data_IF_198074799192
#
_entry.id   IF_198074799192
#
_cell.length_a   1.000
_cell.length_b   1.000
_cell.length_c   1.000
_cell.angle_alpha   90.00
_cell.angle_beta   90.00
_cell.angle_gamma   90.00
#
_symmetry.space_group_name_H-M   'P 1'
#
loop_
_entity.id
_entity.type
_entity.pdbx_description
1 polymer ?
#
# COMPACT_ATOMS: atom_id res chain seq x y z
N UNK A 1 -14.52 -16.37 -11.85
CA UNK A 1 -12.66 -15.99 -12.19
C UNK A 1 -12.22 -15.53 -10.83
N UNK A 2 -11.11 -16.08 -10.22
CA UNK A 2 -10.45 -15.32 -8.62
C UNK A 2 -9.55 -14.60 -9.49
N UNK A 3 -9.87 -13.35 -8.44
CA UNK A 3 -9.55 -12.27 -8.80
C UNK A 3 -8.14 -11.95 -7.61
N UNK A 4 -6.77 -12.86 -8.89
CA UNK A 4 -5.70 -12.70 -7.40
C UNK A 4 -5.25 -11.12 -8.06
N UNK A 5 -4.89 -10.58 -6.93
CA UNK A 5 -4.44 -9.63 -6.37
C UNK A 5 -2.93 -9.24 -6.95
N UNK A 6 -2.18 -8.65 -8.30
CA UNK A 6 -0.91 -8.75 -8.73
C UNK A 6 -0.23 -8.24 -7.30
N UNK A 7 1.02 -8.45 -7.03
CA UNK A 7 1.92 -7.88 -5.99
C UNK A 7 2.39 -6.17 -6.99
N UNK A 8 2.27 -5.27 -6.20
CA UNK A 8 2.68 -4.23 -6.73
C UNK A 8 4.01 -4.27 -6.61
N UNK A 9 5.20 -4.48 -7.45
CA UNK A 9 6.37 -3.89 -7.50
C UNK A 9 6.79 -3.41 -7.04
N UNK A 10 7.77 -2.94 -6.11
CA UNK A 10 8.43 -1.84 -5.03
C UNK A 10 9.20 -1.67 -6.16
N UNK A 11 9.24 0.07 -6.94
CA UNK A 11 9.91 0.35 -7.74
C UNK A 11 11.41 0.62 -7.35
N UNK A 12 12.20 0.10 -7.61
CA UNK A 12 13.42 0.29 -6.81
C UNK A 12 14.52 1.79 -7.12
N UNK A 13 14.64 2.35 -8.19
CA UNK A 13 14.50 4.04 -8.64
C UNK A 13 14.23 4.75 -7.75
N UNK A 14 12.76 4.30 -7.54
CA UNK A 14 12.44 5.59 -6.18
C UNK A 14 12.73 5.62 -4.87
N UNK A 15 12.74 4.46 -4.40
CA UNK A 15 13.41 4.52 -3.39
C UNK A 15 14.98 4.74 -3.10
N UNK A 16 15.77 4.72 -4.51
CA UNK A 16 17.25 5.49 -4.39
C UNK A 16 17.06 6.33 -4.64
N UNK A 17 16.03 7.29 -5.48
CA UNK A 17 15.58 8.66 -5.35
C UNK A 17 15.52 9.76 -4.53
N UNK A 18 14.95 8.92 -3.40
CA UNK A 18 14.16 9.57 -2.00
C UNK A 18 15.23 9.59 -1.38
N UNK A 19 16.37 8.35 -1.08
CA UNK A 19 17.46 8.34 -0.04
C UNK A 19 18.54 9.09 -0.56
N UNK A 20 18.76 9.42 -1.81
CA UNK A 20 19.52 10.37 -2.74
C UNK A 20 19.45 11.91 -2.12
N UNK A 21 18.04 11.98 -2.41
CA UNK A 21 17.59 13.01 -1.78
C UNK A 21 17.95 13.59 -0.32
N UNK A 22 17.13 12.83 0.68
CA UNK A 22 17.85 12.89 1.87
C UNK A 22 19.34 13.09 2.19
N UNK A 23 20.42 12.31 1.67
CA UNK A 23 21.58 12.40 1.62
C UNK A 23 21.95 13.90 1.29
N UNK A 24 21.72 14.17 0.10
CA UNK A 24 21.98 15.64 -0.19
C UNK A 24 21.43 16.39 0.47
N UNK A 25 20.10 17.12 0.79
CA UNK A 25 19.43 17.60 1.91
C UNK A 25 20.75 17.83 3.11
N UNK A 26 20.50 16.67 3.99
CA UNK A 26 21.35 16.46 5.09
C UNK A 26 22.82 16.89 4.83
N UNK A 27 23.70 16.10 4.10
CA UNK A 27 24.78 17.13 3.72
C UNK A 27 25.10 18.28 3.70
N UNK A 28 24.09 19.22 2.63
CA UNK A 28 24.10 20.72 2.51
C UNK A 28 24.05 21.38 4.26
N UNK A 29 22.88 20.91 4.72
CA UNK A 29 23.03 21.70 6.25
C UNK A 29 24.13 20.97 7.25
N UNK A 30 24.71 19.40 6.82
CA UNK A 30 25.96 19.35 7.53
C UNK A 30 27.34 20.36 7.54
N UNK A 31 26.93 20.58 5.85
CA UNK A 31 28.16 21.66 5.49
C UNK A 31 28.22 23.41 6.13
N UNK A 32 26.85 23.32 5.98
CA UNK A 32 26.55 24.73 6.76
C UNK A 32 27.15 25.19 8.06
N UNK A 33 26.39 23.90 8.73
CA UNK A 33 26.49 23.77 10.01
C UNK A 33 27.85 23.58 10.39
N UNK A 34 29.07 23.16 9.87
CA UNK A 34 30.04 22.75 9.76
C UNK A 34 30.89 24.17 9.68
N UNK A 35 30.93 24.95 8.33
CA UNK A 35 31.15 26.07 8.33
C UNK A 35 30.88 27.17 9.61
N UNK A 36 29.40 27.67 9.98
CA UNK A 36 29.16 27.96 11.16
C UNK A 36 29.64 27.86 12.01
N UNK A 37 30.11 26.66 12.75
CA UNK A 37 30.52 25.85 14.08
C UNK A 37 32.09 26.89 14.04
N UNK A 38 33.25 26.39 12.97
CA UNK A 38 33.98 26.84 12.66
C UNK A 38 34.73 28.58 12.36
N UNK A 39 33.76 29.11 11.83
CA UNK A 39 33.49 30.56 12.47
C UNK A 39 33.55 30.95 13.42
N UNK A 40 32.13 30.66 14.46
CA UNK A 40 32.23 31.44 15.64
C UNK A 40 33.02 30.90 16.65
N UNK A 41 33.80 29.48 16.37
CA UNK A 41 34.69 28.29 17.02
C UNK A 41 33.56 27.94 18.23
N UNK A 42 32.27 27.52 18.02
CA UNK A 42 30.87 27.22 18.96
C UNK A 42 31.45 25.75 18.94
N UNK A 43 31.68 25.29 19.88
CA UNK A 43 31.41 23.22 19.79
C UNK A 43 30.19 22.90 19.10
N UNK A 44 30.13 21.88 18.52
CA UNK A 44 29.44 21.21 17.38
C UNK A 44 27.53 21.88 17.48
N UNK A 45 26.89 22.89 17.85
CA UNK A 45 26.01 23.43 18.07
C UNK A 45 25.71 23.81 17.25
N UNK A 46 25.67 24.42 16.24
CA UNK A 46 25.31 24.74 14.94
C UNK A 46 25.15 23.60 13.80
N UNK A 47 25.95 22.65 13.98
CA UNK A 47 26.10 21.00 13.42
C UNK A 47 24.91 20.45 13.61
N UNK A 48 24.54 20.87 14.66
CA UNK A 48 23.61 19.71 15.48
C UNK A 48 22.02 20.05 15.25
N UNK A 49 22.38 21.37 15.50
CA UNK A 49 20.57 23.03 15.10
C UNK A 49 20.50 22.36 13.54
N UNK A 50 21.59 22.07 12.54
CA UNK A 50 21.38 22.54 11.37
C UNK A 50 20.39 20.63 10.56
N UNK A 51 20.96 19.67 11.21
CA UNK A 51 21.10 18.33 11.22
C UNK A 51 19.57 18.32 11.11
N UNK A 52 19.24 18.58 12.63
CA UNK A 52 18.06 18.36 13.23
C UNK A 52 16.64 18.90 12.18
N UNK A 53 16.72 20.20 11.57
CA UNK A 53 16.21 21.26 10.98
C UNK A 53 16.41 20.83 9.33
N UNK A 54 17.23 20.10 9.13
CA UNK A 54 17.36 18.83 7.95
C UNK A 54 16.12 18.20 7.64
N UNK A 55 16.23 17.41 8.88
CA UNK A 55 15.45 15.98 9.60
C UNK A 55 13.79 16.93 9.24
N UNK A 56 13.39 17.66 9.89
CA UNK A 56 12.44 18.63 10.48
C UNK A 56 11.92 18.71 8.93
N UNK A 57 12.46 19.41 7.79
CA UNK A 57 12.79 20.35 6.87
C UNK A 57 12.24 18.81 5.59
N UNK A 58 12.90 17.36 5.71
CA UNK A 58 12.27 16.44 5.12
C UNK A 58 11.17 16.18 5.27
N UNK A 59 10.05 16.11 6.58
CA UNK A 59 9.10 15.43 7.21
C UNK A 59 8.03 16.57 6.64
N UNK A 60 8.48 17.91 6.47
CA UNK A 60 7.78 18.88 5.77
C UNK A 60 7.51 18.72 4.48
N UNK A 61 8.91 18.15 3.71
CA UNK A 61 8.55 18.03 2.34
C UNK A 61 8.16 17.26 2.03
N UNK A 62 7.93 15.60 2.57
CA UNK A 62 7.36 14.48 2.92
C UNK A 62 5.68 14.69 2.96
N UNK A 63 5.59 15.62 3.31
CA UNK A 63 3.91 16.35 3.68
C UNK A 63 3.22 17.07 2.51
N UNK A 64 4.10 17.93 2.11
CA UNK A 64 3.57 18.66 0.84
C UNK A 64 4.06 17.37 -0.64
N UNK A 65 4.66 16.81 -0.85
CA UNK A 65 4.68 15.26 -1.64
C UNK A 65 3.48 14.69 -1.42
N UNK A 66 3.69 14.24 -0.12
CA UNK A 66 2.17 13.42 -0.08
C UNK A 66 0.93 13.84 -0.38
N UNK A 67 0.30 15.33 -0.44
CA UNK A 67 -0.84 16.07 -0.47
C UNK A 67 -1.02 16.42 -2.30
N UNK A 68 0.54 16.31 -2.81
CA UNK A 68 0.66 16.20 -4.20
C UNK A 68 0.11 15.03 -5.11
N UNK A 69 0.51 14.19 -4.80
CA UNK A 69 0.54 13.05 -5.06
C UNK A 69 -1.06 12.53 -5.20
N UNK A 70 -1.55 12.81 -4.01
CA UNK A 70 -3.07 12.28 -3.69
C UNK A 70 -3.96 13.35 -5.01
N UNK A 71 -3.40 14.64 -5.23
CA UNK A 71 -4.49 14.91 -6.14
C UNK A 71 -3.79 14.65 -7.32
N UNK A 72 -2.73 14.06 -7.86
CA UNK A 72 -2.43 13.54 -9.23
C UNK A 72 -3.23 12.12 -9.24
N UNK A 73 -3.43 11.42 -8.38
CA UNK A 73 -3.85 10.11 -8.06
C UNK A 73 -5.87 10.39 -8.39
N UNK A 74 -6.46 11.40 -8.05
CA UNK A 74 -7.74 11.62 -8.19
C UNK A 74 -7.83 12.21 -9.70
N UNK A 75 -7.00 13.16 -10.11
CA UNK A 75 -7.19 13.56 -11.04
C UNK A 75 -7.29 12.60 -12.29
N UNK A 76 -6.65 11.65 -12.17
CA UNK A 76 -5.63 10.56 -13.25
C UNK A 76 -7.26 9.74 -12.94
N UNK A 77 -7.86 9.20 -11.39
CA UNK A 77 -9.18 8.45 -11.21
C UNK A 77 -10.36 9.37 -11.95
N UNK A 78 -10.45 10.56 -11.91
CA UNK A 78 -11.73 11.15 -12.31
C UNK A 78 -11.32 11.34 -13.93
N UNK A 79 -10.61 11.31 -14.38
CA UNK A 79 -9.73 11.52 -15.94
C UNK A 79 -10.25 9.97 -16.89
N UNK A 80 -10.23 8.98 -15.77
CA UNK A 80 -10.27 7.33 -16.11
C UNK A 80 -12.03 6.96 -16.11
N UNK A 81 -12.44 7.61 -14.83
CA UNK A 81 -13.91 7.57 -14.19
C UNK A 81 -14.92 8.16 -15.86
N UNK A 82 -14.50 9.34 -16.19
CA UNK A 82 -14.54 10.16 -16.78
C UNK A 82 -14.75 9.27 -18.49
N UNK A 83 -13.43 9.06 -18.64
CA UNK A 83 -13.19 8.08 -19.82
C UNK A 83 -13.94 6.97 -20.02
N UNK A 84 -14.44 6.39 -18.77
CA UNK A 84 -15.39 4.97 -18.75
C UNK A 84 -16.57 4.84 -19.01
N UNK A 85 -17.29 4.46 -20.06
CA UNK A 85 -18.98 3.99 -20.51
C UNK A 85 -19.52 4.06 -19.40
N UNK A 86 -19.91 4.65 -18.73
CA UNK A 86 -21.29 3.87 -17.77
C UNK A 86 -21.68 2.74 -18.24
N UNK A 87 -21.23 1.51 -17.64
CA UNK A 87 -21.72 0.33 -17.43
C UNK A 87 -23.01 0.60 -16.47
N UNK A 88 -23.57 0.73 -17.11
CA UNK A 88 -25.23 0.46 -16.02
C UNK A 88 -25.50 -0.66 -16.33
N UNK A 89 -25.09 -1.54 -15.22
CA UNK A 89 -25.10 -2.63 -14.87
C UNK A 89 -26.73 -2.87 -14.18
N UNK A 90 -27.51 -3.04 -15.10
CA UNK A 90 -29.09 -3.81 -15.11
C UNK A 90 -28.87 -4.75 -14.33
N UNK A 91 -29.73 -4.18 -13.07
CA UNK A 91 -29.75 -5.11 -12.09
C UNK A 91 -30.82 -6.67 -12.52
N UNK A 92 -31.54 -6.65 -13.57
CA UNK A 92 -32.65 -7.37 -14.17
C UNK A 92 -31.96 -8.81 -14.35
N UNK A 93 -30.34 -8.86 -14.19
CA UNK A 93 -29.63 -10.04 -14.33
C UNK A 93 -28.97 -10.66 -13.46
N UNK A 94 -29.30 -9.87 -11.88
CA UNK A 94 -29.36 -10.29 -10.57
C UNK A 94 -31.04 -11.28 -10.28
N UNK A 95 -31.22 -11.70 -11.07
CA UNK A 95 -32.39 -12.44 -11.14
C UNK A 95 -31.88 -13.69 -10.24
N UNK A 96 -31.86 -13.62 -8.84
CA UNK A 96 -31.78 -14.55 -7.57
C UNK A 96 -32.19 -16.39 -8.33
N UNK A 97 -30.92 -16.94 -8.64
CA UNK A 97 -30.84 -18.31 -8.90
C UNK A 97 -30.94 -18.78 -7.59
N UNK A 98 -32.11 -19.49 -6.44
CA UNK A 98 -31.46 -19.23 -5.23
C UNK A 98 -30.96 -20.56 -5.45
N UNK A 99 -29.50 -20.18 -5.06
CA UNK A 99 -28.47 -21.45 -4.67
C UNK A 99 -29.24 -22.94 -4.15
N UNK A 100 -29.61 -23.75 -4.70
CA UNK A 100 -30.20 -24.84 -4.17
C UNK A 100 -28.39 -25.61 -3.17
N UNK A 101 -28.77 -25.37 -1.99
CA UNK A 101 -27.86 -26.02 -1.02
C UNK A 101 -28.31 -27.29 -0.96
N UNK A 102 -27.73 -28.11 -1.42
CA UNK A 102 -27.99 -29.83 -1.06
C UNK A 102 -28.22 -29.89 0.88
N UNK A 103 -29.55 -29.85 0.36
CA UNK A 103 -30.34 -30.79 2.55
C UNK A 103 -29.02 -32.28 2.30
N UNK A 104 -28.28 -32.11 3.52
CA UNK A 104 -27.31 -33.36 3.81
C UNK A 104 -28.94 -34.07 4.63
N UNK A 105 -30.29 -33.88 4.58
CA UNK A 105 -30.92 -34.78 5.46
C UNK A 105 -31.31 -35.94 3.97
N UNK A 106 -30.79 -35.93 2.52
CA UNK A 106 -31.02 -36.82 1.79
C UNK A 106 -29.80 -37.70 1.24
N UNK A 107 -28.49 -37.88 2.28
CA UNK A 107 -27.47 -38.71 2.39
C UNK A 107 -28.21 -39.90 3.09
N UNK A 108 -28.16 -40.79 2.29
CA UNK A 108 -29.00 -42.46 3.18
C UNK A 108 -27.45 -42.27 4.00
N UNK A 109 -28.16 -42.57 5.12
CA UNK A 109 -27.30 -42.64 6.50
C UNK A 109 -26.72 -44.29 6.30
N UNK A 110 -25.04 -44.09 6.45
CA UNK A 110 -24.47 -45.26 5.84
C UNK A 110 -25.39 -46.57 6.84
N UNK A 111 -24.96 -47.79 6.01
CA UNK A 111 -24.87 -48.61 6.50
C UNK A 111 -23.66 -49.47 6.71
N UNK A 112 -23.00 -49.03 7.94
CA UNK A 112 -21.57 -49.72 8.06
C UNK A 112 -22.54 -50.70 9.59
N UNK A 113 -21.43 -51.89 9.68
CA UNK A 113 -22.06 -53.29 10.43
C UNK A 113 -22.01 -54.05 9.22
N UNK A 114 -21.57 -54.91 9.55
CA UNK A 114 -20.37 -55.73 10.20
C UNK A 114 -20.71 -56.59 11.10
N UNK A 115 -21.59 -56.79 10.93
CA UNK A 115 -21.64 -57.79 12.33
C UNK A 115 -22.25 -59.38 11.72
N UNK A 116 -20.94 -60.19 12.00
CA UNK A 116 -20.87 -61.62 12.10
C UNK A 116 -22.12 -62.74 11.61
N UNK A 117 -21.56 -63.69 10.89
CA UNK A 117 -21.06 -64.73 11.73
C UNK A 117 -22.94 -66.03 11.67
N UNK A 118 -23.29 -66.73 11.02
CA UNK A 118 -22.42 -68.44 11.41
C UNK A 118 -22.81 -69.40 10.11
N UNK A 119 -21.73 -70.47 10.20
CA UNK A 119 -21.89 -71.34 9.34
C UNK A 119 -23.18 -72.36 8.67
N UNK A 120 -23.26 -72.76 7.51
CA UNK A 120 -23.23 -74.22 7.51
C UNK A 120 -22.85 -74.87 6.54
#
# INVERSE_FOLDING_TARGET
MRLVPRPKSIDADDNVGRGMDFALVTLVFLGIGWVIDRALGTRPAFMIGCVVFAVAGQFVKMYYEYEATMRGHEAELAAARDAAPRASVVLEDLAYEPLQIPSERDQPLGRDGRDHEVDA
#
